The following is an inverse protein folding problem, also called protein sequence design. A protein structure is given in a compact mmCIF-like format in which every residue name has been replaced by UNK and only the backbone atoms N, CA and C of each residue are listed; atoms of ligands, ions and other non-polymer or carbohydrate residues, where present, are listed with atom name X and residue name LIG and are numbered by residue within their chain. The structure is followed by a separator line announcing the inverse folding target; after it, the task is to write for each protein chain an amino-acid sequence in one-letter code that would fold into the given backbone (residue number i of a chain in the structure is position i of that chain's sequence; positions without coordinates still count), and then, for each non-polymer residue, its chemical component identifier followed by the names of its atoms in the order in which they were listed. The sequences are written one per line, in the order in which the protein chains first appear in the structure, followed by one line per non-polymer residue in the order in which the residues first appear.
data_IF_405823920726
#
_entry.id   IF_405823920726
#
_cell.length_a   1.000
_cell.length_b   1.000
_cell.length_c   1.000
_cell.angle_alpha   90.00
_cell.angle_beta   90.00
_cell.angle_gamma   90.00
#
_symmetry.space_group_name_H-M   'P 1'
#
loop_
_entity.id
_entity.type
_entity.pdbx_description
1 polymer ?
#
# COMPACT_ATOMS: atom_id res chain seq x y z
N UNK A 1 10.33 20.87 -7.07
CA UNK A 1 10.54 19.27 -6.83
C UNK A 1 11.17 19.70 -4.87
N UNK A 2 10.22 19.20 -4.33
CA UNK A 2 11.16 19.38 -3.02
C UNK A 2 11.62 18.04 -2.41
N UNK A 3 12.93 17.93 -2.02
CA UNK A 3 14.20 17.51 -2.05
C UNK A 3 14.97 17.60 -0.94
N UNK A 4 14.12 18.07 0.62
CA UNK A 4 14.64 17.96 2.05
C UNK A 4 14.11 16.86 2.45
N UNK A 5 14.21 15.95 1.87
CA UNK A 5 13.02 14.81 2.50
C UNK A 5 14.03 13.48 2.93
N UNK A 6 15.04 13.95 3.39
CA UNK A 6 16.28 12.66 3.80
C UNK A 6 16.17 12.71 5.05
N UNK A 7 16.07 11.52 5.83
CA UNK A 7 15.77 10.87 6.97
C UNK A 7 13.79 10.99 7.07
N UNK A 8 13.17 11.42 6.46
CA UNK A 8 11.62 11.08 6.46
C UNK A 8 11.60 9.94 6.66
N UNK A 9 10.26 9.73 7.69
CA UNK A 9 9.88 8.02 7.90
C UNK A 9 8.37 8.05 6.62
N UNK A 10 7.94 7.00 6.22
CA UNK A 10 7.11 6.97 5.49
C UNK A 10 5.84 5.13 6.76
N UNK A 11 5.58 5.93 7.67
CA UNK A 11 4.47 5.02 8.40
C UNK A 11 2.77 5.31 7.88
N UNK A 12 2.64 6.16 7.74
CA UNK A 12 1.25 6.10 6.98
C UNK A 12 1.61 7.19 5.68
N UNK A 13 0.86 7.15 4.46
CA UNK A 13 0.84 8.39 3.15
C UNK A 13 0.28 9.51 3.13
N UNK A 14 -0.25 9.51 4.84
CA UNK A 14 -1.29 10.92 4.93
C UNK A 14 -0.01 11.78 5.82
N UNK A 15 1.11 11.28 6.14
CA UNK A 15 2.39 11.99 6.85
C UNK A 15 3.57 12.37 5.73
N UNK A 16 2.73 12.77 4.66
CA UNK A 16 3.50 13.27 3.71
C UNK A 16 2.63 14.44 2.67
N UNK A 17 3.12 15.34 2.37
CA UNK A 17 2.45 16.23 1.27
C UNK A 17 1.91 15.97 0.42
N UNK A 18 1.31 16.67 -0.59
CA UNK A 18 1.48 16.40 -1.66
C UNK A 18 1.92 16.30 -3.13
N UNK A 19 3.17 18.02 -2.17
CA UNK A 19 4.23 17.84 -3.14
C UNK A 19 5.32 16.83 -2.91
N UNK A 20 5.69 16.15 -1.74
CA UNK A 20 6.18 15.45 -1.21
C UNK A 20 6.31 13.98 -2.05
N UNK A 21 5.01 13.45 -2.03
CA UNK A 21 4.37 12.40 -2.82
C UNK A 21 4.63 12.63 -4.24
N UNK A 22 4.41 14.22 -5.18
CA UNK A 22 4.39 14.07 -6.49
C UNK A 22 5.92 14.58 -6.57
N UNK A 23 6.79 14.47 -6.04
CA UNK A 23 8.17 14.64 -5.79
C UNK A 23 8.75 13.23 -5.94
N UNK A 24 8.07 12.20 -5.11
CA UNK A 24 8.56 10.63 -5.28
C UNK A 24 7.86 10.36 -6.52
N UNK A 25 6.98 10.46 -6.95
CA UNK A 25 6.48 9.69 -8.18
C UNK A 25 7.07 10.44 -9.26
N UNK A 26 7.48 11.40 -9.43
CA UNK A 26 8.97 12.04 -10.49
C UNK A 26 9.44 11.28 -10.16
N UNK A 27 10.51 11.46 -9.04
CA UNK A 27 11.67 10.17 -8.91
C UNK A 27 11.67 8.85 -9.15
N UNK A 28 10.13 8.18 -9.13
CA UNK A 28 9.58 6.66 -9.35
C UNK A 28 9.61 6.93 -11.21
N UNK A 29 9.06 7.94 -11.91
CA UNK A 29 8.96 7.91 -13.52
C UNK A 29 10.58 7.96 -13.89
N UNK A 30 11.33 8.76 -13.38
CA UNK A 30 12.83 8.47 -13.87
C UNK A 30 13.46 7.32 -13.52
N UNK A 31 13.42 6.84 -12.22
CA UNK A 31 13.89 5.18 -11.99
C UNK A 31 13.49 4.37 -13.10
N UNK A 32 12.65 4.05 -13.04
CA UNK A 32 11.48 3.16 -14.38
C UNK A 32 12.04 3.20 -15.92
N UNK A 33 12.11 4.96 -16.26
CA UNK A 33 12.50 4.68 -17.39
C UNK A 33 14.35 4.64 -17.40
N UNK A 34 15.04 5.06 -16.22
CA UNK A 34 16.02 3.97 -16.53
C UNK A 34 16.67 2.71 -16.44
N UNK A 35 15.46 2.40 -15.62
CA UNK A 35 16.08 0.55 -15.38
C UNK A 35 15.11 0.27 -16.78
N UNK A 36 14.22 0.77 -17.50
CA UNK A 36 13.75 -0.07 -19.10
C UNK A 36 15.37 -0.17 -20.10
N UNK A 37 16.10 1.68 -19.73
CA UNK A 37 17.27 2.09 -20.52
C UNK A 37 18.53 1.12 -20.16
N UNK A 38 18.37 0.36 -19.22
CA UNK A 38 19.79 -0.53 -18.26
C UNK A 38 20.82 0.71 -18.31
N UNK A 39 20.47 1.98 -17.39
CA UNK A 39 20.93 2.75 -17.06
C UNK A 39 21.31 2.25 -15.40
N UNK A 40 22.35 2.14 -14.89
CA UNK A 40 22.96 2.59 -13.93
C UNK A 40 22.36 3.65 -12.88
N UNK A 41 22.18 3.08 -11.61
CA UNK A 41 21.75 3.84 -10.45
C UNK A 41 22.28 3.93 -8.93
N UNK A 42 23.19 4.20 -8.63
CA UNK A 42 23.73 4.03 -7.62
C UNK A 42 23.50 4.98 -6.33
N UNK A 43 22.53 5.44 -6.50
CA UNK A 43 21.96 6.64 -5.33
C UNK A 43 22.24 6.02 -4.14
N UNK A 44 22.41 4.92 -3.41
CA UNK A 44 22.48 4.09 -2.79
C UNK A 44 23.77 3.32 -1.88
N UNK A 45 24.91 3.49 -2.85
CA UNK A 45 26.23 3.30 -2.95
C UNK A 45 26.60 3.09 -1.65
N UNK A 46 27.12 1.45 -0.82
CA UNK A 46 27.92 1.27 0.37
C UNK A 46 26.55 1.54 1.41
N UNK A 47 25.14 1.60 1.33
CA UNK A 47 24.35 1.77 2.37
C UNK A 47 23.49 0.61 2.65
N UNK A 48 23.15 0.25 3.79
CA UNK A 48 22.33 -1.14 4.55
C UNK A 48 20.94 -0.40 4.18
N UNK A 49 19.92 -1.39 4.41
CA UNK A 49 18.49 -1.00 4.45
C UNK A 49 18.54 -2.47 5.39
N UNK A 50 17.77 -2.49 6.35
CA UNK A 50 17.16 -3.52 7.45
C UNK A 50 15.80 -4.02 6.70
N UNK A 51 15.34 -4.74 6.85
CA UNK A 51 14.12 -5.43 6.48
C UNK A 51 13.53 -6.42 7.29
N UNK A 52 12.51 -5.84 8.45
CA UNK A 52 12.25 -6.92 9.68
C UNK A 52 10.86 -7.31 9.49
N UNK A 53 10.68 -8.42 9.03
CA UNK A 53 9.82 -9.35 8.68
C UNK A 53 9.22 -9.72 10.03
N UNK A 54 7.77 -9.32 10.39
CA UNK A 54 7.05 -10.64 11.29
C UNK A 54 6.19 -11.27 10.45
N UNK A 55 5.84 -11.02 9.15
CA UNK A 55 5.14 -12.20 8.70
C UNK A 55 5.86 -12.08 7.62
N UNK A 56 6.02 -13.33 6.40
CA UNK A 56 6.33 -13.46 4.95
C UNK A 56 5.70 -12.46 4.10
N UNK A 57 6.21 -12.12 3.13
CA UNK A 57 5.85 -11.58 1.64
C UNK A 57 6.82 -11.61 0.92
N UNK A 58 6.39 -11.87 -0.69
CA UNK A 58 7.02 -12.21 -1.77
C UNK A 58 7.31 -11.23 -2.04
N UNK A 59 5.76 -10.23 -2.35
CA UNK A 59 6.54 -9.27 -3.29
C UNK A 59 6.95 -7.97 -2.73
N UNK A 60 6.11 -7.67 -1.07
CA UNK A 60 7.16 -6.73 -0.42
C UNK A 60 8.49 -6.89 -0.35
N UNK A 61 9.28 -8.14 -0.06
CA UNK A 61 10.62 -8.48 0.15
C UNK A 61 11.37 -8.62 -1.05
N UNK A 62 10.74 -8.91 -2.08
CA UNK A 62 11.52 -8.55 -3.35
C UNK A 62 11.68 -7.15 -4.11
N UNK A 63 10.59 -6.60 -4.31
CA UNK A 63 10.73 -4.90 -4.24
C UNK A 63 11.45 -4.61 -3.53
N UNK A 64 11.73 -4.42 -1.87
CA UNK A 64 12.58 -3.68 -1.46
C UNK A 64 14.32 -4.20 -1.51
N UNK A 65 14.15 -5.50 -1.53
CA UNK A 65 15.60 -6.27 -2.06
C UNK A 65 16.13 -5.48 -3.28
N UNK A 66 15.67 -5.95 -4.61
CA UNK A 66 15.67 -5.88 -5.87
C UNK A 66 15.84 -4.28 -5.53
N UNK A 67 15.11 -3.38 -5.27
CA UNK A 67 14.82 -2.49 -5.29
C UNK A 67 16.39 -1.53 -5.09
N UNK A 68 16.79 -1.86 -3.54
CA UNK A 68 18.17 -1.55 -2.87
C UNK A 68 19.44 -2.04 -3.43
N UNK A 69 19.32 -3.39 -4.09
CA UNK A 69 20.28 -3.82 -4.97
C UNK A 69 20.76 -2.69 -6.03
N UNK A 70 19.34 -2.33 -7.30
CA UNK A 70 19.28 -1.41 -8.16
C UNK A 70 19.69 -0.27 -7.84
N UNK A 71 19.84 -0.25 -6.70
CA UNK A 71 20.45 1.62 -6.03
C UNK A 71 21.77 1.50 -5.89
N UNK A 72 22.54 0.22 -5.58
CA UNK A 72 23.63 -0.15 -5.53
C UNK A 72 23.71 -0.39 -3.82
N UNK A 73 22.89 -0.38 -3.19
CA UNK A 73 22.83 -0.84 -2.32
C UNK A 73 22.65 -2.29 -1.47
N UNK A 74 23.11 -2.71 -0.29
CA UNK A 74 22.40 -3.85 0.66
C UNK A 74 21.62 -4.03 1.12
N UNK A 75 20.60 -5.21 0.91
CA UNK A 75 19.46 -5.21 2.05
C UNK A 75 20.00 -6.68 2.85
N UNK A 76 19.56 -6.50 4.50
CA UNK A 76 19.79 -7.25 4.89
C UNK A 76 18.09 -7.97 5.14
N UNK A 77 18.11 -9.30 5.38
CA UNK A 77 16.46 -9.47 5.96
C UNK A 77 16.38 -10.21 7.21
N UNK A 78 15.11 -9.45 8.25
CA UNK A 78 15.30 -9.37 9.48
C UNK A 78 14.38 -10.72 9.63
N UNK A 79 13.76 -11.56 10.78
CA UNK A 79 12.73 -11.74 11.18
C UNK A 79 12.99 -11.77 12.90
N UNK A 80 11.97 -11.51 13.94
CA UNK A 80 11.53 -11.95 15.07
C UNK A 80 12.59 -12.68 15.53
N UNK A 81 12.83 -13.71 14.93
CA UNK A 81 13.61 -15.38 15.22
C UNK A 81 14.97 -15.25 15.11
N UNK A 82 15.48 -14.70 14.20
CA UNK A 82 16.87 -13.99 13.75
C UNK A 82 17.36 -12.73 14.36
N UNK A 83 16.37 -12.39 15.32
CA UNK A 83 16.70 -11.08 16.17
C UNK A 83 16.45 -10.98 17.53
N UNK A 84 16.78 -10.32 18.47
CA UNK A 84 16.68 -10.42 20.03
C UNK A 84 14.89 -10.08 20.41
N UNK A 85 14.66 -9.57 19.35
CA UNK A 85 12.87 -9.24 19.51
C UNK A 85 12.11 -10.38 20.04
N UNK A 86 12.46 -11.75 19.58
CA UNK A 86 11.50 -13.02 20.15
C UNK A 86 11.79 -12.78 21.74
N UNK A 87 13.12 -12.42 22.12
CA UNK A 87 13.34 -12.38 23.61
C UNK A 87 12.72 -11.50 24.27
N UNK A 88 12.25 -10.33 23.67
CA UNK A 88 12.01 -9.24 24.31
C UNK A 88 12.35 -7.76 24.30
N UNK A 89 13.48 -8.03 23.37
CA UNK A 89 13.91 -6.91 22.82
C UNK A 89 12.95 -5.03 22.94
N UNK A 90 12.92 -4.76 23.00
CA UNK A 90 12.29 -3.30 22.78
C UNK A 90 12.58 -2.53 21.67
N UNK A 91 11.19 -2.06 20.79
CA UNK A 91 11.50 -1.45 19.58
C UNK A 91 12.61 -0.08 19.50
N UNK A 92 12.89 0.49 20.44
CA UNK A 92 13.57 1.66 20.95
C UNK A 92 15.45 0.91 21.08
N UNK A 93 15.50 -0.21 21.87
CA UNK A 93 16.69 -1.13 21.66
C UNK A 93 16.82 -1.39 20.54
N UNK A 94 16.07 -1.93 19.81
CA UNK A 94 16.26 -1.99 18.36
C UNK A 94 16.56 -1.41 17.69
N UNK A 95 16.33 -0.41 17.66
CA UNK A 95 16.51 1.20 16.25
C UNK A 95 17.76 1.98 16.99
N UNK A 96 17.79 2.06 18.23
CA UNK A 96 19.29 2.41 18.62
C UNK A 96 20.61 1.56 18.57
N UNK A 97 20.54 0.32 17.64
CA UNK A 97 21.94 -0.60 17.51
C UNK A 97 21.89 -0.03 16.54
N UNK A 98 20.03 -0.46 15.69
CA UNK A 98 20.06 -0.67 14.02
C UNK A 98 21.03 0.49 13.17
N UNK A 99 19.99 1.34 14.24
CA UNK A 99 20.40 2.67 13.55
C UNK A 99 21.87 3.45 13.58
N UNK A 100 22.60 2.85 14.00
CA UNK A 100 24.38 3.16 14.44
C UNK A 100 24.86 2.01 12.95
N UNK A 101 24.13 0.90 12.47
CA UNK A 101 25.06 0.27 11.73
C UNK A 101 24.44 0.52 10.29
N UNK A 102 23.04 0.84 10.28
CA UNK A 102 22.69 1.03 8.93
C UNK A 102 22.23 1.88 8.13
N UNK A 103 21.38 2.65 7.35
CA UNK A 103 20.66 3.66 6.92
C UNK A 103 19.32 4.03 6.67
N UNK A 104 18.73 2.70 6.85
CA UNK A 104 16.99 2.80 7.11
C UNK A 104 16.68 1.56 7.19
N UNK A 105 15.06 1.48 7.69
CA UNK A 105 14.73 0.32 7.94
C UNK A 105 13.25 -0.12 7.42
N UNK A 106 13.21 -0.84 6.94
CA UNK A 106 11.68 -1.46 6.89
C UNK A 106 10.91 -2.50 7.64
N UNK A 107 9.53 -2.32 8.39
CA UNK A 107 8.81 -2.84 8.66
C UNK A 107 7.56 -3.48 8.17
N UNK A 108 7.61 -4.66 8.65
CA UNK A 108 6.26 -5.18 8.36
C UNK A 108 5.73 -6.03 9.68
N UNK A 109 4.75 -5.66 9.74
CA UNK A 109 4.09 -5.75 11.20
C UNK A 109 2.49 -6.11 10.62
N UNK A 110 2.07 -6.81 10.25
CA UNK A 110 0.70 -7.14 10.07
C UNK A 110 -0.58 -7.65 11.47
N UNK A 111 -0.02 -8.06 12.57
CA UNK A 111 -0.30 -7.98 14.45
C UNK A 111 -1.07 -6.86 14.70
N UNK A 112 -2.01 -7.43 15.07
CA UNK A 112 -2.82 -6.13 16.25
C UNK A 112 -1.58 -5.54 17.16
N UNK A 113 -1.99 -4.47 17.02
CA UNK A 113 -0.37 -3.30 17.50
C UNK A 113 0.73 -3.10 16.45
N UNK A 114 0.84 -3.84 15.83
CA UNK A 114 1.82 -3.26 14.72
C UNK A 114 2.45 -1.92 14.20
N UNK A 115 1.03 -1.09 13.78
CA UNK A 115 1.59 0.58 13.48
C UNK A 115 2.16 1.16 14.95
N UNK A 116 1.71 1.35 16.24
CA UNK A 116 1.32 1.12 17.60
C UNK A 116 3.57 0.52 17.91
N UNK A 117 3.88 -0.45 17.25
CA UNK A 117 5.01 -0.98 17.65
C UNK A 117 6.06 -0.26 16.79
N UNK A 118 5.62 -0.04 15.58
CA UNK A 118 6.39 0.86 14.74
C UNK A 118 6.39 2.34 14.61
N UNK A 119 5.94 2.91 15.25
CA UNK A 119 5.85 4.37 16.04
C UNK A 119 6.38 3.99 16.96
N UNK A 120 6.12 3.34 18.03
CA UNK A 120 7.94 3.49 18.98
C UNK A 120 8.67 3.58 19.10
N UNK A 121 9.15 3.05 17.50
CA UNK A 121 10.24 2.54 16.59
C UNK A 121 10.53 3.47 15.76
N UNK A 122 9.51 4.28 15.21
CA UNK A 122 10.27 5.35 14.16
C UNK A 122 10.64 6.61 15.76
N UNK A 123 9.62 7.11 16.50
CA UNK A 123 10.08 7.87 17.70
C UNK A 123 11.38 8.20 18.24
N UNK A 124 12.33 6.98 17.83
CA UNK A 124 13.68 6.34 18.12
C UNK A 124 14.72 6.40 17.17
N UNK A 125 14.24 6.56 15.77
CA UNK A 125 14.84 6.61 15.01
C UNK A 125 15.89 7.19 14.64
N UNK A 126 16.71 7.82 14.33
CA UNK A 126 17.92 8.34 13.44
C UNK A 126 17.78 8.47 12.10
N UNK A 127 17.40 6.85 11.35
CA UNK A 127 17.14 6.64 10.18
C UNK A 127 16.30 6.55 10.11
N UNK A 128 15.63 6.74 7.96
CA UNK A 128 14.06 6.51 7.93
C UNK A 128 13.77 5.31 8.17
N UNK A 129 12.21 5.43 8.69
CA UNK A 129 11.58 3.56 8.61
C UNK A 129 10.54 3.87 8.22
N UNK A 130 10.22 2.99 6.91
CA UNK A 130 9.53 2.18 6.08
C UNK A 130 8.30 1.40 6.34
N UNK A 131 6.84 1.90 6.27
CA UNK A 131 5.94 0.76 6.78
C UNK A 131 5.74 -0.23 5.64
N UNK A 132 6.08 -1.35 5.20
CA UNK A 132 6.30 -2.26 4.57
C UNK A 132 4.61 -2.63 4.67
N UNK A 133 3.65 -3.02 5.57
CA UNK A 133 2.47 -2.77 5.70
C UNK A 133 2.36 -2.81 7.98
N UNK A 134 1.14 -2.67 8.10
CA UNK A 134 0.88 -2.63 9.35
C UNK A 134 -0.93 -3.03 9.64
N UNK A 135 -1.31 -3.30 10.78
CA UNK A 135 -2.37 -3.66 10.82
C UNK A 135 -3.56 -2.93 10.22
N UNK A 136 -2.97 -1.54 10.67
CA UNK A 136 -3.79 -0.65 10.02
C UNK A 136 -3.31 0.41 8.61
N UNK A 137 -1.87 0.33 8.17
CA UNK A 137 -1.91 0.96 6.61
C UNK A 137 -1.09 0.27 6.10
N UNK A 138 -1.16 0.28 4.61
CA UNK A 138 0.16 0.10 4.14
C UNK A 138 0.53 0.94 2.79
N UNK A 139 0.98 1.99 3.48
CA UNK A 139 1.63 3.02 2.40
C UNK A 139 2.68 2.58 1.12
N UNK A 140 3.21 1.32 1.13
CA UNK A 140 4.18 1.52 0.05
C UNK A 140 3.43 0.44 -0.94
N UNK A 141 2.43 0.05 -0.80
CA UNK A 141 1.33 -0.37 -1.64
C UNK A 141 0.46 0.90 -2.28
N UNK A 142 -0.76 1.17 -1.24
CA UNK A 142 -1.41 2.35 -2.06
C UNK A 142 -0.43 3.54 -2.86
N UNK A 143 0.89 3.68 -2.37
CA UNK A 143 1.80 4.44 -3.44
C UNK A 143 2.07 4.12 -5.05
N UNK A 144 2.23 2.54 -4.62
CA UNK A 144 2.56 1.66 -6.17
C UNK A 144 1.26 1.81 -6.91
N UNK A 145 -0.06 1.66 -6.37
CA UNK A 145 -1.33 1.81 -6.57
C UNK A 145 -1.39 2.98 -7.37
N UNK A 146 -1.41 4.28 -6.97
CA UNK A 146 -1.52 5.79 -7.38
C UNK A 146 -0.50 5.96 -8.30
N UNK A 147 1.00 5.08 -8.38
CA UNK A 147 1.57 5.04 -9.51
C UNK A 147 1.03 4.96 -10.57
N UNK A 148 0.35 3.10 -10.67
CA UNK A 148 -0.19 2.61 -11.67
C UNK A 148 -1.72 3.17 -12.21
N UNK A 149 -2.05 3.97 -11.44
CA UNK A 149 -3.39 4.59 -11.95
C UNK A 149 -2.72 5.82 -12.81
N UNK A 150 -2.31 7.18 -12.19
CA UNK A 150 -1.37 7.47 -12.78
C UNK A 150 -0.84 7.44 -14.10
N UNK A 151 -0.08 6.23 -14.41
CA UNK A 151 0.21 5.79 -15.75
C UNK A 151 -0.65 5.15 -16.58
N UNK A 152 -1.80 4.60 -16.34
CA UNK A 152 -2.93 4.31 -16.98
C UNK A 152 -3.55 5.47 -17.19
N UNK A 153 -3.85 6.39 -16.92
CA UNK A 153 -4.67 7.65 -17.18
C UNK A 153 -3.83 9.23 -17.42
N UNK A 154 -2.66 8.67 -17.62
CA UNK A 154 -1.45 9.83 -17.99
C UNK A 154 -1.76 10.97 -17.32
N UNK A 155 -1.81 10.65 -15.57
CA UNK A 155 -1.96 11.90 -14.77
C UNK A 155 -3.64 12.73 -14.80
N UNK A 156 -4.40 12.32 -15.66
CA UNK A 156 -5.88 13.02 -15.50
C UNK A 156 -6.69 12.51 -14.75
N UNK A 157 -6.43 11.96 -13.45
CA UNK A 157 -6.91 11.32 -12.21
C UNK A 157 -8.33 12.55 -11.59
N UNK A 158 -8.62 13.76 -11.95
CA UNK A 158 -9.99 14.31 -11.43
C UNK A 158 -10.92 14.17 -11.70
N UNK A 159 -11.92 13.19 -10.48
CA UNK A 159 -13.18 13.08 -11.25
C UNK A 159 -13.54 11.58 -11.16
N UNK A 160 -12.33 10.60 -11.45
CA UNK A 160 -12.31 9.38 -11.93
C UNK A 160 -12.95 8.69 -10.75
N UNK A 161 -13.70 7.67 -10.99
CA UNK A 161 -14.59 6.79 -10.31
C UNK A 161 -13.61 5.94 -10.13
N UNK A 162 -13.10 5.79 -8.51
CA UNK A 162 -12.69 4.55 -8.07
C UNK A 162 -13.34 3.82 -6.85
N UNK A 163 -13.59 2.92 -7.60
CA UNK A 163 -14.67 1.49 -7.03
C UNK A 163 -12.91 0.78 -5.75
N UNK A 164 -13.23 0.72 -4.28
CA UNK A 164 -12.84 0.23 -3.68
C UNK A 164 -13.86 -1.04 -3.15
N UNK A 165 -13.62 -2.43 -3.26
CA UNK A 165 -14.92 -3.29 -3.30
C UNK A 165 -14.25 -4.59 -2.26
N UNK A 166 -14.81 -4.56 -0.97
CA UNK A 166 -14.96 -5.63 -0.27
C UNK A 166 -14.99 -7.05 -1.19
N UNK A 167 -14.41 -8.37 -0.87
CA UNK A 167 -14.54 -9.42 -1.83
C UNK A 167 -14.43 -10.53 -0.36
N UNK A 168 -15.01 -11.48 -0.97
CA UNK A 168 -15.13 -12.68 0.07
C UNK A 168 -13.44 -13.01 0.05
N UNK A 169 -13.10 -13.79 1.64
CA UNK A 169 -11.82 -14.11 1.73
C UNK A 169 -11.71 -15.16 2.27
N UNK A 170 -10.51 -15.98 2.17
CA UNK A 170 -10.43 -17.31 2.76
C UNK A 170 -10.00 -17.33 4.55
N UNK A 171 -9.73 -15.65 4.64
CA UNK A 171 -9.68 -15.71 6.17
C UNK A 171 -9.88 -14.63 6.83
N UNK A 172 -10.46 -14.26 8.30
CA UNK A 172 -10.73 -13.27 8.85
C UNK A 172 -10.18 -12.17 9.14
N UNK A 173 -8.63 -12.73 9.49
CA UNK A 173 -7.34 -12.04 10.02
C UNK A 173 -6.95 -11.32 9.04
N UNK A 174 -7.68 -10.97 7.77
CA UNK A 174 -6.91 -10.04 6.63
C UNK A 174 -6.90 -8.71 7.39
N UNK A 175 -6.12 -8.13 7.47
CA UNK A 175 -6.07 -6.30 8.15
C UNK A 175 -7.28 -5.37 6.61
N UNK A 176 -7.26 -4.58 7.45
CA UNK A 176 -8.16 -3.16 6.73
C UNK A 176 -7.01 -2.50 6.28
N UNK A 177 -5.54 -2.10 6.70
CA UNK A 177 -4.88 -1.78 6.24
C UNK A 177 -4.74 -1.33 4.90
N UNK A 178 -4.87 -2.18 3.67
CA UNK A 178 -5.07 -2.03 2.48
C UNK A 178 -6.68 -0.97 2.03
N UNK A 179 -7.57 -1.41 2.36
CA UNK A 179 -8.77 -0.59 2.11
C UNK A 179 -8.50 0.86 2.93
N UNK A 180 -7.95 1.22 3.81
CA UNK A 180 -7.86 2.37 4.49
C UNK A 180 -6.76 3.23 3.79
N UNK A 181 -5.67 2.57 3.48
CA UNK A 181 -4.84 3.22 2.46
C UNK A 181 -5.25 4.16 1.17
N UNK A 182 -6.03 2.88 1.25
CA UNK A 182 -6.77 3.33 -0.58
C UNK A 182 -7.94 4.21 -0.88
N UNK A 183 -8.81 4.19 0.31
CA UNK A 183 -9.71 5.11 0.48
C UNK A 183 -9.22 7.07 1.04
N UNK A 184 -8.34 6.56 1.81
CA UNK A 184 -7.76 7.93 2.27
C UNK A 184 -6.16 8.06 1.24
N UNK A 185 -5.74 8.00 0.82
CA UNK A 185 -4.62 8.04 -0.45
C UNK A 185 -5.64 8.65 -1.97
N UNK A 186 -6.66 8.00 -2.36
CA UNK A 186 -7.53 8.44 -3.16
C UNK A 186 -8.25 9.32 -3.42
N UNK A 187 -8.62 9.72 -2.25
CA UNK A 187 -9.45 11.20 -1.89
C UNK A 187 -8.91 12.06 -2.28
N UNK A 188 -7.52 11.87 -1.74
CA UNK A 188 -6.25 13.20 -1.39
C UNK A 188 -6.38 13.70 -3.42
N UNK A 189 -6.23 12.18 -4.42
CA UNK A 189 -6.12 13.46 -5.89
C UNK A 189 -7.03 13.85 -6.39
N UNK A 190 -8.20 13.75 -6.17
CA UNK A 190 -9.30 14.38 -6.66
C UNK A 190 -10.23 13.28 -7.55
N UNK A 191 -9.96 12.51 -7.31
CA UNK A 191 -10.96 10.70 -7.82
C UNK A 191 -11.85 11.18 -6.58
N UNK A 192 -12.81 10.39 -6.93
CA UNK A 192 -14.47 9.94 -6.66
C UNK A 192 -14.22 8.61 -6.19
N UNK A 193 -14.50 8.44 -4.84
CA UNK A 193 -13.95 7.11 -4.34
C UNK A 193 -15.23 6.37 -4.02
N UNK A 194 -15.57 5.51 -4.26
CA UNK A 194 -16.87 4.67 -3.51
C UNK A 194 -16.28 3.52 -2.92
N UNK A 195 -16.51 3.08 -1.55
CA UNK A 195 -16.32 2.18 -0.99
C UNK A 195 -17.62 1.31 -0.97
N UNK A 196 -17.15 -0.25 -1.32
CA UNK A 196 -18.22 -0.61 -1.27
C UNK A 196 -18.15 -2.42 -0.57
N UNK A 197 -18.83 -2.66 0.53
CA UNK A 197 -18.69 -4.12 1.85
C UNK A 197 -20.08 -4.37 1.77
N UNK A 198 -20.13 -5.49 2.36
CA UNK A 198 -21.25 -6.03 3.07
C UNK A 198 -21.58 -5.36 4.26
N UNK A 199 -22.64 -5.04 4.90
CA UNK A 199 -23.08 -4.24 6.64
C UNK A 199 -22.30 -5.46 7.11
N UNK A 200 -21.33 -4.58 8.24
CA UNK A 200 -20.36 -5.02 9.44
C UNK A 200 -19.28 -5.35 8.97
N UNK A 201 -19.13 -4.94 7.80
CA UNK A 201 -16.99 -4.73 7.45
C UNK A 201 -16.59 -3.30 7.14
N UNK A 202 -17.27 -2.52 7.80
CA UNK A 202 -16.71 -1.33 8.33
C UNK A 202 -15.30 -1.15 8.40
N UNK A 203 -14.45 0.15 7.90
CA UNK A 203 -13.39 0.57 8.26
C UNK A 203 -13.04 1.26 9.52
N UNK A 204 -12.10 1.50 10.16
CA UNK A 204 -11.86 1.99 11.53
C UNK A 204 -12.77 3.72 10.66
N UNK A 205 -13.11 3.89 12.26
CA UNK A 205 -13.62 5.74 11.71
C UNK A 205 -13.31 6.68 11.53
N UNK A 206 -11.74 7.00 12.29
CA UNK A 206 -10.18 7.96 11.71
C UNK A 206 -10.14 7.38 10.34
N UNK A 207 -10.41 6.53 9.73
CA UNK A 207 -9.66 6.28 8.37
C UNK A 207 -10.83 7.12 7.35
N UNK A 208 -12.49 6.40 7.89
CA UNK A 208 -13.57 7.06 7.16
C UNK A 208 -13.57 8.36 7.02
N UNK A 209 -13.35 9.26 8.47
CA UNK A 209 -13.07 10.56 8.85
C UNK A 209 -12.17 11.33 7.80
N UNK A 210 -10.70 10.80 7.47
CA UNK A 210 -9.61 11.08 6.68
C UNK A 210 -10.32 11.03 5.56
N UNK A 211 -10.61 10.01 4.96
CA UNK A 211 -11.08 10.05 3.38
C UNK A 211 -12.31 11.28 3.18
N UNK A 212 -13.23 11.38 3.77
CA UNK A 212 -13.89 12.71 4.07
C UNK A 212 -13.62 14.11 3.74
N UNK A 213 -12.44 14.15 4.76
CA UNK A 213 -11.71 15.30 4.99
C UNK A 213 -10.93 15.50 3.86
N UNK A 214 -10.08 14.35 2.99
CA UNK A 214 -9.39 14.57 2.06
C UNK A 214 -10.19 14.85 0.59
N UNK A 215 -11.64 14.25 0.49
CA UNK A 215 -12.27 14.74 -0.49
C UNK A 215 -12.91 15.66 -0.44
N UNK A 216 -13.21 16.53 0.53
CA UNK A 216 -13.76 17.72 0.54
C UNK A 216 -12.41 18.57 0.45
N UNK A 217 -11.40 18.31 0.32
CA UNK A 217 -9.81 19.33 0.50
C UNK A 217 -9.38 19.02 -1.25
N UNK A 218 -9.75 17.78 -1.59
CA UNK A 218 -9.07 17.98 -3.19
C UNK A 218 -10.40 18.46 -4.00
N UNK A 219 -11.90 18.54 -3.51
CA UNK A 219 -13.38 18.73 -4.51
C UNK A 219 -13.57 17.55 -5.35
N UNK A 220 -13.34 16.24 -4.55
CA UNK A 220 -13.94 15.10 -4.92
C UNK A 220 -14.71 14.57 -3.94
N UNK A 221 -15.64 13.52 -4.02
CA UNK A 221 -16.59 12.81 -3.52
C UNK A 221 -15.55 11.15 -2.68
N UNK A 222 -16.47 11.06 -1.10
CA UNK A 222 -16.33 10.14 -0.91
C UNK A 222 -17.75 9.32 -0.32
N UNK A 223 -17.89 8.17 -0.34
CA UNK A 223 -19.11 7.52 0.11
C UNK A 223 -19.07 6.36 0.01
N UNK A 224 -19.90 5.38 0.93
CA UNK A 224 -20.24 3.97 1.28
C UNK A 224 -21.34 3.72 0.68
N UNK A 225 -21.36 2.30 0.28
CA UNK A 225 -22.96 1.31 -0.19
C UNK A 225 -22.44 0.58 0.19
N UNK A 226 -23.08 -1.02 -0.59
CA UNK A 226 -23.47 -2.25 0.20
C UNK A 226 -24.42 -2.47 -0.92
N UNK A 227 -23.65 -2.33 -2.18
CA UNK A 227 -24.54 -2.85 -3.54
C UNK A 227 -22.82 -2.88 -4.65
N UNK A 228 -22.10 -4.09 -4.60
CA UNK A 228 -21.60 -4.00 -5.36
C UNK A 228 -21.56 -3.60 -7.03
N UNK A 229 -22.85 -3.98 -7.59
CA UNK A 229 -22.95 -4.43 -8.66
C UNK A 229 -23.74 -2.44 -8.89
N UNK A 230 -23.70 -1.77 -8.60
CA UNK A 230 -24.27 -0.20 -8.36
C UNK A 230 -22.87 0.51 -7.98
N UNK A 231 -21.86 0.14 -7.39
CA UNK A 231 -20.44 0.53 -7.21
C UNK A 231 -20.13 0.59 -8.63
N UNK A 232 -20.03 -0.21 -9.23
CA UNK A 232 -19.21 -0.92 -10.39
C UNK A 232 -19.62 0.27 -12.01
N UNK A 233 -20.88 0.61 -11.57
CA UNK A 233 -21.33 1.65 -12.55
C UNK A 233 -20.75 2.50 -12.63
N UNK A 234 -20.15 2.87 -13.86
CA UNK A 234 -19.21 4.03 -14.94
C UNK A 234 -17.84 4.02 -14.42
N UNK A 235 -17.52 3.11 -12.80
CA UNK A 235 -16.32 3.26 -12.40
C UNK A 235 -15.08 3.05 -13.72
N UNK A 236 -13.71 4.28 -13.50
CA UNK A 236 -12.63 3.85 -14.11
C UNK A 236 -11.86 2.91 -13.31
N UNK A 237 -11.55 2.79 -12.33
CA UNK A 237 -11.24 1.90 -11.31
C UNK A 237 -11.66 1.10 -10.45
N UNK A 238 -11.78 -0.54 -10.58
CA UNK A 238 -12.33 -0.99 -9.70
C UNK A 238 -10.98 -2.25 -9.12
N UNK A 239 -11.24 -2.11 -7.56
CA UNK A 239 -10.12 -2.23 -6.97
C UNK A 239 -10.87 -3.40 -6.05
N UNK A 240 -10.37 -4.79 -6.33
CA UNK A 240 -11.19 -5.94 -5.31
C UNK A 240 -10.24 -6.28 -4.03
N UNK A 241 -10.74 -6.10 -2.87
CA UNK A 241 -9.55 -6.72 -1.72
C UNK A 241 -10.25 -7.43 -0.56
N UNK A 242 -10.40 -8.44 -0.05
CA UNK A 242 -11.02 -9.07 1.37
C UNK A 242 -10.27 -8.40 2.66
N UNK A 243 -10.80 -8.36 3.44
CA UNK A 243 -10.57 -8.08 4.27
C UNK A 243 -11.81 -8.35 5.52
N UNK A 244 -11.47 -8.51 6.62
CA UNK A 244 -12.07 -8.65 7.89
C UNK A 244 -13.10 -8.18 8.29
N UNK A 245 -14.22 -8.55 9.35
CA UNK A 245 -15.05 -7.73 9.80
C UNK A 245 -14.46 -7.51 11.38
N UNK A 246 -13.68 -6.82 11.33
CA UNK A 246 -12.65 -6.85 13.20
C UNK A 246 -13.25 -5.91 13.47
N UNK A 247 -13.42 -4.94 12.96
CA UNK A 247 -14.10 -3.69 13.80
C UNK A 247 -15.52 -4.21 14.87
N UNK A 248 -16.66 -5.26 13.91
CA UNK A 248 -16.88 -5.75 14.71
C UNK A 248 -17.41 -7.34 15.84
N UNK A 249 -16.22 -7.71 14.62
CA UNK A 249 -16.04 -9.57 15.70
C UNK A 249 -15.28 -9.41 16.73
N UNK A 250 -14.31 -8.40 16.45
CA UNK A 250 -12.76 -8.02 17.36
C UNK A 250 -12.02 -9.18 16.77
N UNK A 251 -11.73 -9.99 17.82
CA UNK A 251 -10.78 -11.27 18.39
C UNK A 251 -11.77 -12.78 17.79
N UNK A 252 -13.23 -12.37 17.69
CA UNK A 252 -14.11 -13.47 17.95
C UNK A 252 -13.73 -14.20 16.42
N UNK A 253 -12.58 -15.47 16.03
CA UNK A 253 -13.00 -16.06 15.15
C UNK A 253 -14.05 -16.66 14.17
N UNK A 254 -15.06 -17.31 15.11
CA UNK A 254 -16.32 -17.66 14.84
C UNK A 254 -17.07 -17.15 13.86
N UNK A 255 -17.49 -16.15 14.76
CA UNK A 255 -18.15 -14.80 14.50
C UNK A 255 -17.40 -14.11 13.18
N UNK A 256 -16.28 -13.86 12.87
CA UNK A 256 -15.76 -13.52 11.83
C UNK A 256 -15.95 -14.48 10.63
N UNK A 257 -15.66 -15.49 10.80
CA UNK A 257 -15.55 -16.81 9.50
C UNK A 257 -17.42 -16.96 9.02
N UNK A 258 -18.15 -16.42 9.82
CA UNK A 258 -19.67 -16.75 9.90
C UNK A 258 -19.86 -15.59 9.15
N UNK A 259 -19.83 -14.25 9.22
CA UNK A 259 -20.32 -12.84 8.87
C UNK A 259 -19.65 -12.97 7.22
N UNK A 260 -18.48 -14.13 6.74
CA UNK A 260 -17.71 -14.21 5.59
C UNK A 260 -18.64 -14.94 4.85
N UNK A 261 -19.21 -15.63 5.37
CA UNK A 261 -19.71 -17.03 4.61
C UNK A 261 -20.96 -16.35 4.88
N UNK A 262 -21.81 -15.43 5.33
CA UNK A 262 -23.09 -14.75 4.89
C UNK A 262 -23.12 -13.87 3.75
N UNK A 263 -22.44 -13.87 3.14
CA UNK A 263 -21.74 -12.89 1.78
C UNK A 263 -21.51 -13.58 0.90
N UNK A 264 -21.89 -14.69 -0.09
CA UNK A 264 -21.69 -15.27 -0.64
C UNK A 264 -21.88 -14.53 -2.09
N UNK A 265 -21.48 -14.38 -3.03
CA UNK A 265 -21.33 -13.71 -4.05
C UNK A 265 -20.48 -12.35 -4.44
N UNK A 266 -20.23 -11.73 -3.52
CA UNK A 266 -18.85 -10.70 -2.97
C UNK A 266 -17.59 -11.30 -4.13
N UNK A 267 -17.43 -11.37 -5.28
CA UNK A 267 -16.69 -11.46 -5.72
C UNK A 267 -16.87 -10.76 -7.45
N UNK A 268 -15.61 -10.64 -8.04
CA UNK A 268 -15.61 -9.04 -9.20
C UNK A 268 -15.53 -10.35 -10.22
N UNK A 269 -16.27 -10.39 -11.60
CA UNK A 269 -16.28 -11.25 -12.13
C UNK A 269 -16.81 -10.13 -13.97
N UNK A 270 -16.63 -11.25 -14.71
CA UNK A 270 -16.99 -10.13 -16.06
C UNK A 270 -17.91 -9.50 -15.92
N UNK A 271 -19.28 -9.82 -15.13
CA UNK A 271 -20.56 -9.01 -15.21
C UNK A 271 -20.72 -7.66 -14.96
N UNK A 272 -19.83 -8.04 -13.56
CA UNK A 272 -19.48 -6.47 -13.11
C UNK A 272 -18.44 -5.30 -13.30
N UNK A 273 -17.62 -6.24 -14.16
CA UNK A 273 -16.70 -5.34 -14.90
C UNK A 273 -17.08 -4.51 -16.30
N UNK A 274 -18.49 -5.37 -16.84
CA UNK A 274 -19.05 -4.62 -18.04
C UNK A 274 -20.04 -3.38 -17.21
N UNK A 275 -20.32 -3.51 -16.04
CA UNK A 275 -20.93 -2.28 -15.82
C UNK A 275 -19.70 -0.98 -15.86
N UNK A 276 -18.82 -1.44 -15.57
CA UNK A 276 -17.25 -0.28 -15.23
C UNK A 276 -17.57 0.73 -17.27
N UNK A 277 -16.98 1.31 -17.10
CA UNK A 277 -16.46 1.75 -18.33
C UNK A 277 -15.82 1.18 -19.13
N UNK A 278 -15.74 0.88 -20.55
CA UNK A 278 -14.83 -0.02 -21.45
C UNK A 278 -13.17 0.18 -20.92
N UNK A 279 -12.76 1.84 -20.30
CA UNK A 279 -11.30 1.93 -20.34
C UNK A 279 -10.99 1.73 -18.57
N UNK A 280 -12.10 1.06 -18.24
CA UNK A 280 -11.68 0.85 -17.34
C UNK A 280 -10.28 -0.45 -16.69
N UNK A 281 -9.99 -0.21 -15.70
CA UNK A 281 -8.72 -1.11 -15.00
C UNK A 281 -9.33 -2.10 -14.18
N UNK A 282 -8.88 -3.13 -13.70
CA UNK A 282 -8.98 -3.68 -12.61
C UNK A 282 -7.72 -3.95 -11.74
N UNK A 283 -7.83 -3.96 -10.41
CA UNK A 283 -6.48 -3.63 -9.57
C UNK A 283 -6.25 -4.78 -8.79
N UNK A 284 -5.61 -5.69 -8.07
CA UNK A 284 -5.19 -6.46 -6.89
C UNK A 284 -3.94 -6.64 -6.38
N UNK A 285 -3.53 -5.60 -4.67
CA UNK A 285 -2.48 -6.04 -4.40
C UNK A 285 -1.63 -7.10 -3.90
N UNK A 286 -2.57 -8.33 -4.41
CA UNK A 286 -2.10 -9.70 -4.58
C UNK A 286 -1.65 -10.35 -2.87
N UNK A 287 -1.60 -11.48 -2.66
CA UNK A 287 -2.15 -12.45 -2.95
C UNK A 287 -3.52 -12.33 -3.32
N UNK A 288 -4.23 -13.19 -4.68
CA UNK A 288 -5.31 -13.13 -4.94
C UNK A 288 -6.23 -14.06 -4.78
N UNK A 289 -7.17 -14.57 -3.78
CA UNK A 289 -7.70 -15.77 -4.11
C UNK A 289 -8.85 -16.01 -5.57
N UNK A 290 -8.64 -16.66 -6.24
CA UNK A 290 -8.42 -16.96 -7.36
C UNK A 290 -10.30 -17.57 -7.42
N UNK A 291 -11.52 -17.14 -8.10
CA UNK A 291 -12.83 -17.65 -7.84
C UNK A 291 -13.66 -17.53 -6.62
N UNK A 292 -12.86 -16.95 -5.84
CA UNK A 292 -13.38 -16.25 -4.31
C UNK A 292 -13.52 -14.57 -4.53
N UNK A 293 -12.01 -13.84 -4.88
CA UNK A 293 -12.30 -12.09 -4.62
C UNK A 293 -12.56 -11.94 -6.18
N UNK A 294 -12.03 -12.72 -6.96
CA UNK A 294 -12.05 -12.34 -8.51
C UNK A 294 -12.19 -13.46 -9.25
N UNK A 295 -12.66 -13.60 -10.21
CA UNK A 295 -12.51 -14.71 -11.25
C UNK A 295 -11.58 -14.89 -12.43
N UNK A 296 -10.57 -15.66 -13.00
CA UNK A 296 -9.89 -16.01 -13.49
C UNK A 296 -10.17 -15.21 -14.98
N UNK A 297 -11.22 -14.93 -15.72
CA UNK A 297 -11.56 -14.51 -16.84
C UNK A 297 -11.32 -12.58 -16.17
N UNK A 298 -11.33 -12.26 -15.32
CA UNK A 298 -10.96 -10.58 -14.57
C UNK A 298 -9.64 -10.57 -14.62
N UNK A 299 -9.41 -11.41 -14.17
CA UNK A 299 -7.64 -11.02 -13.77
C UNK A 299 -6.55 -11.24 -14.56
N UNK A 300 -6.75 -12.44 -15.50
CA UNK A 300 -6.23 -12.77 -16.95
C UNK A 300 -6.27 -11.86 -17.91
N UNK A 301 -7.74 -11.09 -17.75
CA UNK A 301 -8.36 -10.31 -19.14
C UNK A 301 -7.82 -8.83 -19.54
N UNK A 302 -7.90 -8.47 -20.15
CA UNK A 302 -7.04 -6.95 -21.40
C UNK A 302 -7.49 -6.21 -20.14
N UNK A 303 -8.19 -5.79 -19.05
CA UNK A 303 -8.22 -4.73 -18.24
C UNK A 303 -7.84 -4.93 -16.79
N UNK A 304 -6.73 -6.41 -16.95
CA UNK A 304 -5.99 -5.98 -15.45
C UNK A 304 -4.95 -5.90 -15.37
N UNK A 305 -4.42 -4.98 -14.65
CA UNK A 305 -3.39 -4.07 -14.43
C UNK A 305 -2.16 -4.32 -13.44
N UNK A 306 -3.00 -5.91 -12.39
CA UNK A 306 -2.10 -6.09 -11.34
C UNK A 306 -0.54 -6.39 -11.62
N UNK A 307 -0.35 -7.06 -12.54
CA UNK A 307 1.35 -7.28 -12.72
C UNK A 307 2.19 -6.36 -13.11
N UNK A 308 1.78 -4.31 -13.64
CA UNK A 308 2.03 -3.20 -13.73
C UNK A 308 1.66 -3.29 -12.61
N UNK A 309 1.27 -3.01 -11.94
CA UNK A 309 1.04 -2.50 -9.93
C UNK A 309 1.88 -3.32 -9.28
N UNK A 310 2.49 -4.68 -9.09
CA UNK A 310 3.56 -5.43 -9.13
C UNK A 310 4.32 -5.05 -8.79
N UNK A 311 4.85 -4.58 -9.99
CA UNK A 311 6.16 -4.22 -10.84
C UNK A 311 6.14 -2.23 -9.90
N UNK A 312 5.64 -1.98 -9.78
CA UNK A 312 5.26 -0.28 -10.21
C UNK A 312 6.07 0.00 -8.42
N UNK A 313 5.14 -1.54 -7.32
CA UNK A 313 6.28 -1.45 -6.03
C UNK A 313 7.44 -0.87 -6.22
N UNK A 314 8.45 -1.91 -6.41
CA UNK A 314 9.75 -1.82 -6.50
C UNK A 314 10.14 0.22 -7.26
N UNK A 315 9.60 0.05 -8.05
CA UNK A 315 10.03 1.85 -8.65
C UNK A 315 9.65 2.63 -7.66
N UNK A 316 8.00 2.94 -7.18
CA UNK A 316 7.99 3.24 -5.67
C UNK A 316 9.03 3.30 -4.63
N UNK A 317 9.45 2.43 -4.62
CA UNK A 317 9.77 2.10 -3.13
C UNK A 317 11.32 2.63 -3.65
N UNK A 318 12.16 2.15 -5.38
CA UNK A 318 13.47 3.16 -5.75
C UNK A 318 13.34 4.34 -4.99
N UNK A 319 12.26 4.98 -5.69
CA UNK A 319 12.37 6.84 -5.18
C UNK A 319 12.37 7.14 -3.75
N UNK A 320 11.15 6.19 -3.03
CA UNK A 320 11.14 6.37 -1.81
C UNK A 320 12.73 6.58 -1.13
N UNK A 321 13.07 5.03 -1.20
CA UNK A 321 14.71 4.69 -0.42
C UNK A 321 15.74 5.94 -1.17
N UNK A 322 16.04 6.48 -2.11
CA UNK A 322 16.72 7.38 -2.98
C UNK A 322 16.58 8.93 -2.46
N UNK A 323 15.35 9.15 -2.27
CA UNK A 323 14.53 10.24 -1.32
C UNK A 323 15.12 10.47 -0.25
N UNK A 324 15.20 9.57 0.66
CA UNK A 324 15.24 9.46 2.33
C UNK A 324 16.47 8.80 2.51
N UNK A 325 17.09 7.80 2.26
CA UNK A 325 18.64 7.28 2.51
C UNK A 325 19.35 8.05 1.63
N UNK A 326 19.23 8.65 0.36
CA UNK A 326 20.27 8.68 -0.41
C UNK A 326 20.39 10.09 -0.21
N UNK A 327 21.20 10.56 -1.39
CA UNK A 327 22.02 11.93 -1.38
C UNK A 327 21.46 13.09 -2.07
N UNK A 328 20.17 13.02 -3.19
CA UNK A 328 19.66 13.80 -4.09
C UNK A 328 19.00 15.00 -3.51
N UNK A 329 19.43 15.11 -1.97
CA UNK A 329 19.05 16.17 -1.38
C UNK A 329 20.10 17.26 -1.22
N UNK A 330 21.07 17.44 -2.16
CA UNK A 330 21.77 18.92 -2.16
C UNK A 330 23.34 18.51 -3.45
N UNK A 331 22.93 18.61 -4.57
CA UNK A 331 24.17 19.66 -4.95
C UNK A 331 23.26 21.18 -4.60
N UNK A 332 24.11 21.64 -3.64
CA UNK A 332 24.06 23.31 -3.69
C UNK A 332 24.56 23.88 -4.60
#
# INVERSE_FOLDING_TARGET
MQTGLKGKHLLCEQDWTNEELETLFKVAEDLKMKYALDIETEMLKNKSLFMLFFEESTRTRNAFECGVTQLGGHANYLTPKATQIEHGETPKDTIEVLGRMGHGIGVRNTLVGGHKWMQELAKHSKIPVYNMQCDIWHPTQSLADLFTIREKFNNDLKGKKFVISWTSAGSYMRPLSMAQSLVTLMTRTGMNVTLVHPEKFDLMPEAIEMAKENARKSGSTFEIIHDMEEACKDADVIYAKGWGPIMHVGDDEVAGVKLINENPGWIVNAEKMKLAKESAIYMHCMPVDREVEVTSEVIDGPQSVIYDEAENRMHTIKALMALTMGNVSGRR
#
